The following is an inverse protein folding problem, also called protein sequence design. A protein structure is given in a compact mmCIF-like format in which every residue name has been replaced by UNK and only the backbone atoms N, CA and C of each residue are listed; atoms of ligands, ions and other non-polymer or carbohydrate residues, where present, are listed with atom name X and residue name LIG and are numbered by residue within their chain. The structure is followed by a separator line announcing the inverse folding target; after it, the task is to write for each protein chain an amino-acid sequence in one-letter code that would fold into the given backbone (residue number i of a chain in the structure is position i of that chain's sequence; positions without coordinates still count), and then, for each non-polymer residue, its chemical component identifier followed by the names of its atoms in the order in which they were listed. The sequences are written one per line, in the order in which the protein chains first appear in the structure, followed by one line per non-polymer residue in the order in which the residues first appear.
data_IF_818477006971
#
_entry.id   IF_818477006971
#
_cell.length_a   1.000
_cell.length_b   1.000
_cell.length_c   1.000
_cell.angle_alpha   90.00
_cell.angle_beta   90.00
_cell.angle_gamma   90.00
#
_symmetry.space_group_name_H-M   'P 1'
#
loop_
_entity.id
_entity.type
_entity.pdbx_description
1 polymer ?
#
# COMPACT_ATOMS: atom_id res chain seq x y z
N UNK A 1 22.43 -2.69 3.69
CA UNK A 1 22.48 -3.51 2.55
C UNK A 1 22.92 -3.11 1.49
N UNK A 2 23.90 -4.10 0.33
CA UNK A 2 24.40 -3.55 -0.39
C UNK A 2 23.44 -3.46 -1.90
N UNK A 3 23.53 -2.83 -2.58
CA UNK A 3 22.23 -2.51 -3.50
C UNK A 3 22.11 -3.57 -4.54
N UNK A 4 23.03 -4.63 -5.01
CA UNK A 4 23.46 -5.84 -5.33
C UNK A 4 22.32 -6.58 -5.46
N UNK A 5 21.62 -6.82 -3.88
CA UNK A 5 20.59 -7.66 -3.78
C UNK A 5 18.73 -7.03 -3.31
N UNK A 6 19.10 -5.87 -3.76
CA UNK A 6 17.51 -4.61 -4.31
C UNK A 6 16.64 -6.29 -5.07
N UNK A 7 15.67 -6.28 -4.46
CA UNK A 7 14.58 -7.33 -5.44
C UNK A 7 13.35 -5.74 -5.82
N UNK A 8 13.58 -5.55 -7.43
CA UNK A 8 12.87 -4.44 -7.70
C UNK A 8 11.43 -5.06 -8.20
N UNK A 9 10.61 -4.76 -8.50
CA UNK A 9 8.98 -5.25 -8.67
C UNK A 9 8.32 -4.16 -9.80
N UNK A 10 7.45 -4.33 -10.75
CA UNK A 10 6.94 -3.08 -11.23
C UNK A 10 5.97 -2.55 -10.24
N UNK A 11 5.03 -1.49 -10.83
CA UNK A 11 3.25 -1.81 -10.46
C UNK A 11 2.65 -0.93 -11.70
N UNK A 12 1.67 -1.46 -12.04
CA UNK A 12 0.81 -1.14 -12.71
C UNK A 12 0.50 1.05 -12.86
N UNK A 13 0.52 1.78 -11.88
CA UNK A 13 0.44 3.19 -11.88
C UNK A 13 2.09 3.25 -12.89
N UNK A 14 3.32 2.70 -13.04
CA UNK A 14 3.87 3.25 -13.59
C UNK A 14 3.79 3.28 -15.22
N UNK A 15 2.67 2.67 -15.83
CA UNK A 15 1.64 2.60 -16.92
C UNK A 15 0.53 3.60 -17.27
N UNK A 16 0.52 4.42 -16.05
CA UNK A 16 -0.20 5.49 -15.72
C UNK A 16 -2.04 4.68 -15.67
N UNK A 17 -1.64 3.71 -15.07
CA UNK A 17 -3.09 2.67 -14.71
C UNK A 17 -3.20 3.48 -13.20
N UNK A 18 -4.04 3.86 -13.04
CA UNK A 18 -4.25 4.77 -11.76
C UNK A 18 -6.10 4.44 -10.95
N UNK A 19 -6.45 4.59 -9.94
CA UNK A 19 -7.42 4.68 -9.33
C UNK A 19 -8.37 6.09 -9.56
N UNK A 20 -7.78 6.62 -10.03
CA UNK A 20 -8.35 8.33 -10.20
C UNK A 20 -9.33 8.53 -11.60
N UNK A 21 -10.66 8.67 -11.57
CA UNK A 21 -11.06 8.86 -12.61
C UNK A 21 -10.73 10.06 -13.59
N UNK A 22 -10.36 9.75 -14.63
CA UNK A 22 -10.15 10.63 -15.85
C UNK A 22 -8.33 10.97 -15.32
N UNK A 23 -7.44 10.56 -14.81
CA UNK A 23 -5.92 10.43 -14.65
C UNK A 23 -5.62 9.30 -15.46
N UNK A 24 -3.87 9.37 -15.73
CA UNK A 24 -3.49 8.37 -16.41
C UNK A 24 -4.35 8.04 -17.86
N UNK A 25 -3.85 6.20 -18.13
CA UNK A 25 -3.89 5.58 -18.83
C UNK A 25 -4.73 4.65 -18.70
N UNK A 26 -6.12 3.92 -19.11
CA UNK A 26 -6.42 2.81 -18.50
C UNK A 26 -6.43 1.46 -19.33
N UNK A 27 -5.21 1.28 -19.35
CA UNK A 27 -4.50 -0.17 -20.20
C UNK A 27 -4.77 -1.01 -19.84
N UNK A 28 -5.75 -2.15 -20.70
CA UNK A 28 -5.70 -3.98 -19.99
C UNK A 28 -4.64 -4.13 -19.48
N UNK A 29 -4.76 -5.21 -18.71
CA UNK A 29 -3.96 -6.03 -17.87
C UNK A 29 -2.90 -6.56 -18.70
N UNK A 30 -3.13 -7.06 -19.48
CA UNK A 30 -2.46 -8.07 -20.49
C UNK A 30 -1.35 -7.34 -20.89
N UNK A 31 -1.99 -5.79 -21.57
CA UNK A 31 -0.79 -5.44 -22.17
C UNK A 31 0.54 -4.78 -20.88
N UNK A 32 -0.38 -4.34 -19.65
CA UNK A 32 0.57 -4.00 -18.97
C UNK A 32 1.54 -4.51 -18.57
N UNK A 33 1.29 -6.01 -17.94
CA UNK A 33 1.89 -7.40 -18.11
C UNK A 33 2.66 -7.82 -18.82
N UNK A 34 2.55 -7.48 -19.71
CA UNK A 34 3.07 -7.82 -21.24
C UNK A 34 4.25 -7.00 -21.44
N UNK A 35 4.09 -6.15 -21.47
CA UNK A 35 5.08 -4.67 -21.22
C UNK A 35 6.01 -4.74 -20.04
N UNK A 36 5.94 -5.45 -18.53
CA UNK A 36 6.36 -5.49 -17.51
C UNK A 36 7.55 -6.74 -18.06
N UNK A 37 6.93 -7.41 -18.51
CA UNK A 37 7.90 -9.09 -18.77
C UNK A 37 8.76 -8.66 -19.98
N UNK A 38 8.29 -7.59 -20.93
CA UNK A 38 9.73 -7.51 -22.43
C UNK A 38 10.46 -6.37 -21.35
N UNK A 39 9.91 -5.40 -19.99
CA UNK A 39 11.39 -4.81 -19.52
C UNK A 39 12.65 -5.82 -18.64
N UNK A 40 11.88 -6.94 -18.35
CA UNK A 40 12.80 -7.58 -17.73
C UNK A 40 12.41 -8.37 -16.39
N UNK A 41 11.12 -7.38 -15.78
CA UNK A 41 10.29 -7.79 -14.43
C UNK A 41 9.58 -8.69 -14.53
N UNK A 42 9.71 -9.11 -13.13
CA UNK A 42 8.87 -10.96 -12.95
C UNK A 42 8.40 -10.55 -11.73
N UNK A 43 7.71 -9.45 -11.21
CA UNK A 43 7.26 -9.61 -10.11
C UNK A 43 6.09 -8.08 -9.89
N UNK A 44 5.12 -7.48 -9.79
CA UNK A 44 4.58 -6.70 -9.43
C UNK A 44 3.24 -6.29 -8.42
N UNK A 45 3.00 -5.46 -8.27
CA UNK A 45 1.84 -4.93 -7.37
C UNK A 45 0.86 -5.25 -7.97
N UNK A 46 -0.75 -5.37 -7.35
CA UNK A 46 -1.75 -5.79 -7.99
C UNK A 46 -2.76 -4.54 -8.65
N UNK A 47 -1.92 -3.37 -8.16
CA UNK A 47 -2.67 -2.44 -9.01
C UNK A 47 -3.63 -1.55 -8.08
N UNK A 48 -4.62 -1.00 -8.97
CA UNK A 48 -5.58 -0.52 -8.22
C UNK A 48 -6.57 -1.00 -8.10
N UNK A 49 -8.21 -1.02 -7.93
CA UNK A 49 -8.85 -1.81 -7.88
C UNK A 49 -9.77 -1.93 -9.09
N UNK A 50 -9.95 -3.00 -9.59
CA UNK A 50 -10.87 -3.28 -10.93
C UNK A 50 -9.60 -3.26 -12.16
N UNK A 51 -8.37 -3.38 -11.75
CA UNK A 51 -6.95 -3.45 -12.75
C UNK A 51 -7.29 -5.05 -13.29
N UNK A 52 -7.09 -5.87 -11.92
CA UNK A 52 -6.96 -7.32 -11.82
C UNK A 52 -8.32 -7.71 -11.35
N UNK A 53 -8.69 -8.74 -11.85
CA UNK A 53 -10.01 -9.34 -11.55
C UNK A 53 -10.20 -9.52 -9.79
N UNK A 54 -11.47 -9.28 -9.48
CA UNK A 54 -11.37 -9.17 -8.36
C UNK A 54 -11.39 -11.08 -7.13
N UNK A 55 -11.74 -11.86 -8.45
CA UNK A 55 -11.72 -13.35 -7.87
C UNK A 55 -10.67 -13.56 -7.60
N UNK A 56 -10.19 -14.22 -6.51
CA UNK A 56 -8.73 -14.76 -6.07
C UNK A 56 -8.28 -15.64 -6.90
N UNK A 57 -8.59 -16.82 -7.63
CA UNK A 57 -8.05 -17.43 -8.64
C UNK A 57 -7.18 -17.21 -10.05
N UNK A 58 -8.52 -16.34 -10.50
CA UNK A 58 -8.47 -15.71 -11.60
C UNK A 58 -7.24 -14.89 -11.41
N UNK A 59 -7.29 -13.40 -10.88
CA UNK A 59 -6.61 -12.90 -10.10
C UNK A 59 -5.16 -13.32 -10.50
N UNK A 60 -4.42 -14.73 -9.54
CA UNK A 60 -3.30 -15.74 -9.62
C UNK A 60 -3.41 -16.09 -10.52
N UNK A 61 -4.18 -16.69 -11.67
CA UNK A 61 -3.94 -16.95 -12.82
C UNK A 61 -3.39 -15.98 -14.05
N UNK A 62 -3.84 -14.69 -14.13
CA UNK A 62 -3.77 -14.27 -14.99
C UNK A 62 -2.25 -13.56 -15.19
N UNK A 63 -1.84 -13.69 -13.62
CA UNK A 63 -0.14 -13.30 -13.07
C UNK A 63 0.73 -14.21 -13.30
N UNK A 64 0.46 -15.32 -13.44
CA UNK A 64 0.99 -16.52 -13.84
C UNK A 64 1.13 -16.65 -15.44
N UNK A 65 -0.05 -16.58 -16.14
CA UNK A 65 -0.03 -16.30 -17.81
C UNK A 65 0.94 -15.61 -18.04
N UNK A 66 1.35 -14.42 -17.42
CA UNK A 66 2.42 -13.53 -17.74
C UNK A 66 3.72 -13.58 -17.22
N UNK A 67 3.92 -14.97 -16.58
CA UNK A 67 5.33 -15.23 -15.41
C UNK A 67 5.47 -14.31 -13.87
N UNK A 68 4.40 -13.69 -14.20
CA UNK A 68 4.82 -12.52 -12.73
C UNK A 68 4.42 -13.07 -11.38
N UNK A 69 5.31 -12.88 -10.79
CA UNK A 69 5.44 -13.38 -9.25
C UNK A 69 4.11 -11.41 -8.17
N UNK A 70 3.15 -12.20 -7.53
CA UNK A 70 2.53 -10.96 -7.10
C UNK A 70 3.87 -10.36 -6.01
N UNK A 71 4.34 -8.95 -5.25
CA UNK A 71 4.68 -8.86 -4.36
C UNK A 71 3.59 -7.82 -3.23
N UNK A 72 2.98 -7.43 -3.78
CA UNK A 72 1.58 -7.32 -2.88
C UNK A 72 0.50 -5.54 -3.20
N UNK A 73 -0.20 -5.52 -2.42
CA UNK A 73 -1.21 -4.31 -3.41
C UNK A 73 -1.02 -3.27 -2.72
N UNK A 74 -1.43 -1.94 -2.84
CA UNK A 74 -1.95 -0.64 -2.13
C UNK A 74 -3.76 -1.09 -1.73
N UNK A 75 -3.74 -0.64 -0.69
CA UNK A 75 -5.14 -0.75 -0.18
C UNK A 75 -5.76 0.29 1.11
N UNK A 76 -6.43 1.24 0.58
CA UNK A 76 -6.94 2.10 1.19
C UNK A 76 -7.41 1.91 2.14
N UNK A 77 -7.72 2.22 3.57
CA UNK A 77 -8.68 1.66 4.54
C UNK A 77 -8.77 2.68 5.56
N UNK A 78 -10.32 3.25 5.87
CA UNK A 78 -10.50 3.91 6.90
C UNK A 78 -9.90 3.57 8.14
N UNK A 79 -9.44 3.94 8.81
CA UNK A 79 -8.51 3.15 10.28
C UNK A 79 -9.39 4.00 11.55
N UNK A 80 -9.62 5.55 11.18
CA UNK A 80 -9.46 6.21 12.63
C UNK A 80 -11.09 6.10 12.80
N UNK A 81 -12.07 5.56 12.27
CA UNK A 81 -13.29 5.98 12.97
C UNK A 81 -14.00 5.20 13.81
N UNK A 82 -14.72 5.32 14.51
CA UNK A 82 -15.24 4.05 15.70
C UNK A 82 -16.34 3.49 14.61
N UNK A 83 -17.30 4.42 14.30
CA UNK A 83 -18.09 3.48 13.36
C UNK A 83 -17.83 3.12 12.20
N UNK A 84 -16.75 2.39 11.85
CA UNK A 84 -16.17 1.81 10.70
C UNK A 84 -15.64 0.47 11.59
N UNK A 85 -15.08 -0.61 10.97
CA UNK A 85 -14.32 -1.89 11.20
C UNK A 85 -14.27 -2.18 9.97
N UNK A 86 -12.69 -2.22 9.58
CA UNK A 86 -12.06 -2.64 8.69
C UNK A 86 -11.92 -3.67 8.46
N UNK A 87 -11.45 -4.41 9.19
CA UNK A 87 -11.69 -5.98 9.43
C UNK A 87 -11.81 -6.86 8.19
N UNK A 88 -13.56 -6.92 8.12
CA UNK A 88 -14.03 -7.87 7.16
C UNK A 88 -13.54 -7.16 5.85
N UNK A 89 -13.13 -5.85 5.00
CA UNK A 89 -13.05 -5.53 4.16
C UNK A 89 -11.11 -6.04 3.85
N UNK A 90 -10.66 -5.51 4.76
CA UNK A 90 -9.71 -6.23 4.91
C UNK A 90 -9.29 -7.95 4.77
N UNK A 91 -10.25 -8.80 5.06
CA UNK A 91 -9.78 -10.13 5.08
C UNK A 91 -10.19 -10.61 3.72
N UNK A 92 -11.34 -9.83 3.07
CA UNK A 92 -11.62 -10.62 1.79
C UNK A 92 -10.36 -9.74 0.56
N UNK A 93 -9.61 -8.80 0.56
CA UNK A 93 -8.55 -8.47 -0.13
C UNK A 93 -7.05 -9.03 0.18
N UNK A 94 -6.88 -10.10 1.53
CA UNK A 94 -6.46 -10.93 2.06
C UNK A 94 -6.47 -12.15 1.15
N UNK A 95 -7.74 -12.54 0.57
CA UNK A 95 -7.54 -13.95 -0.02
C UNK A 95 -7.15 -13.91 -1.12
N UNK A 96 -7.43 -12.74 -2.08
CA UNK A 96 -6.32 -12.63 -3.55
C UNK A 96 -4.64 -12.60 -2.97
N UNK A 97 -4.10 -11.90 -2.10
CA UNK A 97 -3.00 -12.20 -1.46
C UNK A 97 -2.71 -13.73 -0.97
N UNK A 98 -3.52 -14.55 -0.67
CA UNK A 98 -3.19 -15.84 -0.10
C UNK A 98 -3.46 -16.63 -1.74
N UNK A 99 -4.31 -16.63 -2.58
CA UNK A 99 -4.07 -16.93 -4.26
C UNK A 99 -2.91 -17.10 -5.18
N UNK A 100 -2.22 -15.21 -5.04
CA UNK A 100 -1.03 -15.26 -5.67
C UNK A 100 -0.14 -14.80 -4.92
N UNK A 101 -0.06 -15.70 -3.86
CA UNK A 101 1.14 -15.66 -2.80
C UNK A 101 1.94 -14.16 -2.31
N UNK A 102 1.24 -13.48 -2.52
CA UNK A 102 1.64 -12.17 -2.47
C UNK A 102 1.83 -11.83 -1.05
N UNK A 103 2.85 -10.76 -0.57
CA UNK A 103 3.35 -10.80 1.18
C UNK A 103 3.33 -9.43 1.83
N UNK A 104 3.09 -8.63 0.99
CA UNK A 104 2.93 -7.05 1.70
C UNK A 104 1.65 -6.72 1.35
N UNK A 105 1.34 -6.31 2.26
CA UNK A 105 -0.57 -5.42 2.53
C UNK A 105 0.67 -3.98 2.59
N UNK A 106 -0.03 -3.08 1.56
CA UNK A 106 0.58 -1.71 1.73
C UNK A 106 -0.72 -0.92 2.06
N UNK A 107 -0.69 -0.51 3.56
CA UNK A 107 -1.75 0.27 3.46
C UNK A 107 -1.74 1.59 3.54
N UNK A 108 -3.05 2.55 3.40
CA UNK A 108 -3.06 3.75 3.44
C UNK A 108 -4.25 3.86 4.29
N UNK A 109 -3.74 5.17 5.34
CA UNK A 109 -5.02 5.69 6.12
C UNK A 109 -5.94 6.49 5.02
N UNK A 110 -7.25 5.86 4.51
CA UNK A 110 -7.67 6.54 3.90
C UNK A 110 -8.85 7.68 4.58
N UNK A 111 -8.61 8.45 4.10
CA UNK A 111 -10.03 9.70 4.95
C UNK A 111 -11.36 9.66 5.07
N UNK A 112 -12.03 9.22 3.98
CA UNK A 112 -12.90 8.80 3.78
C UNK A 112 -13.62 10.07 2.90
N UNK A 113 -12.82 10.72 2.33
CA UNK A 113 -13.42 12.14 1.53
C UNK A 113 -12.90 11.73 0.21
N UNK A 114 -13.42 12.05 -0.76
CA UNK A 114 -13.43 11.78 -1.86
C UNK A 114 -12.91 13.05 -2.79
N UNK A 115 -11.98 13.24 -3.51
CA UNK A 115 -10.76 14.61 -3.69
C UNK A 115 -9.07 14.33 -3.20
N UNK A 116 -8.56 14.87 -3.85
CA UNK A 116 -7.01 15.21 -3.01
C UNK A 116 -7.16 16.33 -3.02
N UNK A 117 -8.08 17.15 -2.89
CA UNK A 117 -7.94 19.12 -2.61
C UNK A 117 -8.91 19.41 -1.60
N UNK A 118 -9.06 18.23 -0.89
CA UNK A 118 -10.28 18.71 -0.13
C UNK A 118 -9.14 18.87 1.50
N UNK A 119 -9.59 19.48 2.14
CA UNK A 119 -9.23 19.72 3.59
C UNK A 119 -9.64 18.18 4.75
N UNK A 120 -8.56 17.83 4.95
CA UNK A 120 -8.49 16.80 5.69
C UNK A 120 -8.83 17.05 7.04
N UNK A 121 -9.82 16.13 8.09
CA UNK A 121 -9.86 16.60 9.20
C UNK A 121 -8.48 16.59 9.93
N UNK A 122 -9.09 17.17 11.00
CA UNK A 122 -7.65 16.74 11.90
C UNK A 122 -8.39 15.90 13.62
N UNK A 123 -7.27 14.87 13.33
CA UNK A 123 -7.41 14.00 14.26
C UNK A 123 -7.75 14.13 15.89
N UNK A 124 -8.94 14.14 16.47
CA UNK A 124 -8.45 13.95 18.27
C UNK A 124 -7.18 13.08 18.26
N UNK A 125 -7.07 12.75 19.71
CA UNK A 125 -6.03 11.75 20.34
C UNK A 125 -7.29 10.08 19.99
N UNK A 126 -8.56 10.20 20.52
CA UNK A 126 -9.04 8.95 20.04
C UNK A 126 -9.08 8.66 19.40
N UNK A 127 -9.35 9.08 18.17
CA UNK A 127 -9.37 8.78 16.71
C UNK A 127 -7.92 8.61 16.13
N UNK A 128 -7.06 8.93 17.02
CA UNK A 128 -5.66 8.36 16.35
C UNK A 128 -5.44 6.93 17.36
N UNK A 129 -5.89 6.75 18.55
CA UNK A 129 -6.10 5.54 19.00
C UNK A 129 -6.75 4.33 18.52
N UNK A 130 -8.19 4.81 18.05
CA UNK A 130 -8.62 3.89 17.17
C UNK A 130 -7.81 3.49 16.05
N UNK A 131 -7.15 4.16 15.39
CA UNK A 131 -6.26 4.39 14.15
C UNK A 131 -5.39 3.33 14.69
N UNK A 132 -4.46 3.26 15.32
CA UNK A 132 -3.43 2.20 15.91
C UNK A 132 -4.09 1.37 16.25
N UNK A 133 -4.73 0.63 16.81
CA UNK A 133 -5.85 -0.19 17.07
C UNK A 133 -6.62 -1.01 15.91
N UNK A 134 -6.80 -0.74 15.16
CA UNK A 134 -6.86 -0.74 13.73
C UNK A 134 -5.89 -1.39 12.97
N UNK A 135 -5.03 -0.59 12.64
CA UNK A 135 -3.57 -1.02 12.24
C UNK A 135 -3.23 -2.36 12.98
N UNK A 136 -3.01 -2.49 14.49
CA UNK A 136 -2.95 -3.39 15.21
C UNK A 136 -3.79 -4.95 14.09
N UNK A 137 -4.94 -4.78 14.62
CA UNK A 137 -5.77 -6.02 14.31
C UNK A 137 -5.39 -6.50 12.76
N UNK A 138 -5.26 -5.15 11.66
CA UNK A 138 -5.26 -5.65 10.36
C UNK A 138 -4.01 -6.73 10.27
N UNK A 139 -2.67 -5.97 11.55
CA UNK A 139 -1.10 -6.53 10.83
C UNK A 139 -1.72 -8.15 11.72
N UNK A 140 -2.42 -8.13 12.50
CA UNK A 140 -2.69 -9.42 13.13
C UNK A 140 -3.74 -10.25 12.35
N UNK A 141 -4.51 -10.66 11.46
CA UNK A 141 -5.28 -10.82 10.47
C UNK A 141 -3.94 -11.13 9.02
N UNK A 142 -3.54 -10.40 8.54
CA UNK A 142 -2.33 -10.36 7.80
C UNK A 142 -1.40 -11.32 7.72
N UNK A 143 -0.55 -12.01 9.05
CA UNK A 143 0.38 -12.90 9.60
C UNK A 143 -0.40 -13.91 9.38
N UNK A 144 -1.70 -13.99 9.83
CA UNK A 144 -2.23 -15.34 9.87
C UNK A 144 -2.00 -16.39 8.51
N UNK A 145 -1.63 -15.43 7.20
CA UNK A 145 -1.58 -16.19 6.45
C UNK A 145 0.08 -15.50 5.39
N UNK A 146 0.79 -15.26 6.64
CA UNK A 146 2.17 -15.24 6.16
C UNK A 146 2.30 -13.68 5.73
N UNK A 147 1.42 -12.78 5.38
CA UNK A 147 1.47 -11.17 4.59
C UNK A 147 1.81 -10.04 6.02
N UNK A 148 2.93 -9.22 5.62
CA UNK A 148 3.36 -8.37 6.24
C UNK A 148 2.50 -6.83 5.85
N UNK A 149 1.95 -6.25 6.58
CA UNK A 149 1.25 -5.44 6.78
C UNK A 149 2.26 -4.05 6.81
N UNK A 150 2.35 -2.72 5.70
CA UNK A 150 3.28 -1.92 6.27
C UNK A 150 2.31 -0.39 5.90
N UNK A 151 2.42 0.68 6.70
CA UNK A 151 2.05 1.62 6.41
C UNK A 151 2.55 2.48 5.21
N UNK A 152 1.28 3.21 4.58
CA UNK A 152 2.09 3.60 3.49
C UNK A 152 1.48 5.10 3.80
N UNK A 153 2.51 6.09 4.45
CA UNK A 153 2.16 8.05 4.22
C UNK A 153 1.97 8.41 2.66
N UNK A 154 0.81 8.92 2.64
CA UNK A 154 0.60 9.13 1.46
C UNK A 154 -0.61 10.68 1.07
N UNK A 155 -0.18 11.20 0.65
CA UNK A 155 -1.45 12.79 0.19
C UNK A 155 -2.74 12.40 0.19
N UNK A 156 -2.99 13.11 0.62
CA UNK A 156 -5.11 12.95 1.11
C UNK A 156 -5.10 12.02 1.82
N UNK A 157 -4.40 11.50 2.48
CA UNK A 157 -4.76 10.22 3.63
C UNK A 157 -4.54 10.82 4.79
N UNK A 158 -4.99 9.44 6.07
CA UNK A 158 -4.97 10.62 7.44
C UNK A 158 -3.68 10.31 7.81
N UNK A 159 -2.42 10.09 7.06
CA UNK A 159 -1.06 9.66 7.39
C UNK A 159 -0.29 10.25 6.14
N UNK A 160 -0.15 11.57 6.19
CA UNK A 160 0.54 12.78 4.93
C UNK A 160 1.47 13.40 5.62
N UNK A 161 1.73 13.91 6.52
CA UNK A 161 2.75 15.17 6.94
C UNK A 161 3.73 14.57 7.74
N UNK A 162 4.66 14.91 7.86
CA UNK A 162 5.96 14.87 8.89
C UNK A 162 5.08 14.26 10.40
N UNK A 163 4.34 15.62 10.78
CA UNK A 163 3.63 14.94 12.03
C UNK A 163 3.04 13.97 12.29
N UNK A 164 2.19 13.46 11.19
CA UNK A 164 1.77 12.18 11.26
C UNK A 164 2.45 10.84 11.46
N UNK A 165 3.22 11.31 10.41
CA UNK A 165 4.59 10.33 9.93
C UNK A 165 5.47 9.93 11.84
N UNK A 166 5.62 10.81 12.25
CA UNK A 166 6.55 10.80 13.58
C UNK A 166 5.50 10.68 15.02
N UNK A 167 4.02 10.50 14.68
CA UNK A 167 3.03 10.10 15.72
C UNK A 167 2.89 8.77 15.46
N UNK A 168 2.77 8.48 14.15
CA UNK A 168 2.75 7.09 13.97
C UNK A 168 4.22 6.00 14.30
N UNK A 169 5.26 6.53 14.46
CA UNK A 169 6.81 6.20 14.83
C UNK A 169 6.61 6.15 16.50
N UNK A 170 5.86 6.98 16.99
CA UNK A 170 6.03 7.11 18.43
C UNK A 170 4.58 6.18 19.09
N UNK A 171 3.26 6.20 18.22
CA UNK A 171 1.95 5.23 18.48
C UNK A 171 1.96 3.88 18.30
N UNK A 172 2.70 3.36 17.00
CA UNK A 172 2.37 2.08 16.52
C UNK A 172 4.06 1.83 16.04
N UNK A 173 4.18 0.31 16.02
CA UNK A 173 5.10 -0.98 15.50
C UNK A 173 5.11 -1.38 14.62
N UNK A 174 3.51 -0.58 13.34
CA UNK A 174 3.82 -1.26 12.21
C UNK A 174 4.83 -0.45 11.14
N UNK A 175 5.50 -1.85 10.62
CA UNK A 175 6.76 -0.97 9.59
C UNK A 175 6.16 0.11 8.75
N UNK A 176 6.73 1.09 7.72
CA UNK A 176 6.68 1.15 6.59
C UNK A 176 6.85 1.03 5.68
N UNK A 177 6.23 1.48 4.35
CA UNK A 177 6.26 1.78 2.88
C UNK A 177 6.81 3.02 2.83
N UNK A 178 8.20 3.25 2.62
CA UNK A 178 9.22 4.43 2.27
C UNK A 178 8.97 4.66 1.24
N UNK A 179 7.77 5.44 0.37
CA UNK A 179 7.91 6.29 -0.63
C UNK A 179 8.19 7.30 -0.41
N UNK A 180 9.23 7.82 -1.58
CA UNK A 180 10.37 8.96 -1.52
C UNK A 180 9.15 10.43 -2.24
N UNK A 181 8.44 10.01 -2.74
CA UNK A 181 7.79 11.02 -3.31
C UNK A 181 6.49 11.55 -2.17
N UNK A 182 6.00 10.72 -2.02
CA UNK A 182 4.13 11.27 -0.92
C UNK A 182 4.92 12.02 0.37
N UNK A 183 5.99 10.86 1.22
CA UNK A 183 6.76 11.52 2.42
C UNK A 183 7.34 12.75 2.45
N UNK A 184 8.36 13.11 1.38
CA UNK A 184 8.98 14.37 0.64
C UNK A 184 7.84 15.61 0.80
N UNK A 185 6.69 15.19 0.28
CA UNK A 185 6.01 16.39 -0.03
C UNK A 185 5.17 16.38 0.79
N UNK A 186 4.76 15.96 1.96
CA UNK A 186 4.16 15.45 3.26
C UNK A 186 5.53 16.47 4.36
N UNK A 187 6.64 16.33 3.75
CA UNK A 187 7.43 17.15 4.21
C UNK A 187 8.23 16.65 5.65
N UNK A 188 8.63 15.06 5.27
CA UNK A 188 9.35 14.14 6.22
C UNK A 188 10.96 13.88 5.02
N UNK A 189 11.53 14.36 5.84
CA UNK A 189 13.80 14.28 5.36
C UNK A 189 13.27 12.44 5.45
N UNK A 190 13.38 12.61 4.03
CA UNK A 190 13.35 10.76 3.93
C UNK A 190 14.62 10.43 4.02
N UNK A 191 15.39 11.16 4.11
CA UNK A 191 17.26 10.57 4.02
C UNK A 191 17.16 10.45 6.01
N UNK A 192 16.93 11.32 6.50
CA UNK A 192 17.02 11.16 7.93
C UNK A 192 16.14 10.00 8.38
N UNK A 193 14.65 9.57 8.11
CA UNK A 193 14.23 8.97 8.15
C UNK A 193 14.37 7.70 8.21
N UNK A 194 14.88 7.15 6.91
CA UNK A 194 15.90 6.68 6.62
C UNK A 194 17.07 5.67 7.01
N UNK A 195 17.45 6.65 8.21
CA UNK A 195 18.39 6.59 8.71
C UNK A 195 18.60 6.41 10.08
N UNK A 196 17.06 6.98 10.89
CA UNK A 196 16.87 6.94 12.19
C UNK A 196 15.80 5.68 12.41
N UNK A 197 14.86 5.07 11.30
CA UNK A 197 13.95 4.18 11.39
C UNK A 197 14.76 3.35 10.10
N UNK A 198 15.66 2.97 9.85
CA UNK A 198 16.20 1.97 9.29
C UNK A 198 15.05 0.31 9.28
N UNK A 199 14.98 -0.10 10.76
CA UNK A 199 14.55 -1.75 10.87
C UNK A 199 13.29 -1.31 11.08
N UNK A 200 12.55 0.19 10.70
CA UNK A 200 11.08 0.48 10.57
C UNK A 200 10.56 0.19 8.69
N UNK A 201 11.52 0.20 7.88
CA UNK A 201 11.36 0.45 6.71
C UNK A 201 11.25 -1.15 6.00
N UNK A 202 10.07 -1.92 5.18
CA UNK A 202 9.90 -3.06 5.27
C UNK A 202 9.49 -3.35 3.53
N UNK A 203 8.79 -2.26 3.31
CA UNK A 203 9.08 -1.69 1.91
C UNK A 203 8.58 -0.33 1.14
N UNK A 204 9.32 -0.16 -0.50
CA UNK A 204 9.65 0.71 -0.69
C UNK A 204 8.85 1.43 -2.22
N UNK A 205 8.08 2.26 -1.79
CA UNK A 205 8.09 3.20 -3.21
C UNK A 205 9.04 3.98 -3.82
N UNK A 206 9.57 4.12 -5.46
CA UNK A 206 10.26 4.85 -5.74
C UNK A 206 10.37 5.64 -7.05
#
# INVERSE_FOLDING_TARGET
MSAKNAKIAAAPISWGVCEVPGWGHQMSPARVLKEMADLGFSATEFGPEGFLPMEPALKASILKEHNMTAVGGFVPVILHRADHDPILGVQKELEGYAAAGAKTLVLAANSGITGYDEKLPVLTDAEWDILFNNLNRIQAEAAKIGVKSVLHPHVGTMVETADHVNRVVRGSTIPFCLDTGHMMIGGTDIVAFSKDHADRVAHSHL
#
